data_IF_180647079992
#
_entry.id   IF_180647079992
#
_cell.length_a   1.000
_cell.length_b   1.000
_cell.length_c   1.000
_cell.angle_alpha   90.00
_cell.angle_beta   90.00
_cell.angle_gamma   90.00
#
_symmetry.space_group_name_H-M   'P 1'
#
loop_
_entity.id
_entity.type
_entity.pdbx_description
1 polymer ?
#
# COMPACT_ATOMS: atom_id res chain seq x y z
N UNK A 1 29.32 -12.09 5.55
CA UNK A 1 28.44 -11.19 5.10
C UNK A 1 28.97 -10.76 3.88
N UNK A 2 28.71 -11.28 2.74
CA UNK A 2 29.18 -11.30 1.02
C UNK A 2 29.20 -9.13 0.86
N UNK A 3 30.07 -9.20 0.49
CA UNK A 3 30.26 -7.34 0.66
C UNK A 3 29.06 -7.20 -0.47
N UNK A 4 27.68 -6.42 -0.43
CA UNK A 4 27.29 -5.87 -1.57
C UNK A 4 28.09 -4.79 -2.24
N UNK A 5 27.85 -5.44 -3.55
CA UNK A 5 28.34 -4.40 -4.23
C UNK A 5 28.08 -3.33 -4.45
N UNK A 6 26.87 -3.13 -4.33
CA UNK A 6 26.04 -1.81 -4.31
C UNK A 6 26.21 -0.59 -3.25
N UNK A 7 26.71 0.48 -3.32
CA UNK A 7 27.05 1.05 -2.06
C UNK A 7 26.70 2.83 -2.55
N UNK A 8 26.17 2.53 -3.62
CA UNK A 8 25.43 4.72 -3.79
C UNK A 8 23.70 3.73 -4.50
N UNK A 9 23.37 5.50 -5.19
CA UNK A 9 22.72 5.40 -6.10
C UNK A 9 22.81 5.33 -7.15
N UNK A 10 24.18 5.73 -7.72
CA UNK A 10 24.60 5.33 -8.81
C UNK A 10 25.10 4.14 -9.34
N UNK A 11 25.28 3.51 -8.04
CA UNK A 11 25.82 2.28 -8.53
C UNK A 11 24.52 1.00 -9.05
N UNK A 12 23.50 1.54 -8.41
CA UNK A 12 21.87 1.10 -8.76
C UNK A 12 21.48 1.19 -10.18
N UNK A 13 21.70 2.49 -10.49
CA UNK A 13 21.09 2.76 -11.98
C UNK A 13 22.70 1.82 -12.70
N UNK A 14 23.90 1.95 -12.80
CA UNK A 14 24.95 0.90 -13.74
C UNK A 14 24.90 -0.11 -13.36
N UNK A 15 24.46 -0.69 -12.27
CA UNK A 15 24.11 -2.13 -12.48
C UNK A 15 23.00 -2.56 -13.19
N UNK A 16 21.58 -1.96 -13.09
CA UNK A 16 20.32 -1.96 -13.96
C UNK A 16 20.85 -1.74 -15.68
N UNK A 17 21.60 -0.88 -15.97
CA UNK A 17 22.25 -0.99 -16.95
C UNK A 17 23.00 -1.89 -17.98
N UNK A 18 23.78 -2.59 -16.96
CA UNK A 18 24.85 -3.51 -17.09
C UNK A 18 23.82 -4.80 -17.25
N UNK A 19 22.80 -5.08 -16.44
CA UNK A 19 22.06 -5.90 -16.36
C UNK A 19 20.15 -5.64 -16.52
N UNK A 20 20.07 -5.61 -18.04
CA UNK A 20 18.79 -5.08 -18.52
C UNK A 20 17.18 -5.89 -18.52
N UNK A 21 17.97 -7.27 -18.49
CA UNK A 21 17.27 -8.24 -18.08
C UNK A 21 16.19 -8.60 -17.04
N UNK A 22 17.35 -8.27 -16.02
CA UNK A 22 16.81 -7.99 -14.71
C UNK A 22 16.73 -7.15 -13.84
N UNK A 23 17.38 -5.89 -14.49
CA UNK A 23 17.31 -4.60 -13.96
C UNK A 23 16.16 -3.53 -14.45
N UNK A 24 15.98 -4.19 -15.76
CA UNK A 24 14.68 -3.19 -17.11
C UNK A 24 14.53 -4.16 -17.72
N UNK A 25 13.53 -5.14 -17.51
CA UNK A 25 12.82 -5.94 -17.77
C UNK A 25 11.53 -5.60 -18.84
N UNK A 26 11.56 -5.98 -19.68
CA UNK A 26 9.70 -6.15 -20.33
C UNK A 26 8.48 -6.07 -20.12
N UNK A 27 7.61 -5.17 -19.72
CA UNK A 27 7.68 -3.82 -20.76
C UNK A 27 8.08 -2.85 -19.67
N UNK A 28 9.11 -2.83 -18.87
CA UNK A 28 9.40 -1.70 -18.17
C UNK A 28 11.05 -1.88 -18.27
N UNK A 29 11.46 -1.32 -19.54
CA UNK A 29 13.03 -0.80 -19.57
C UNK A 29 13.63 0.46 -19.46
N UNK A 30 12.74 0.93 -18.26
CA UNK A 30 13.85 2.36 -18.11
C UNK A 30 13.81 2.82 -16.67
N UNK A 31 14.62 3.71 -16.24
CA UNK A 31 14.32 3.83 -14.78
C UNK A 31 14.93 5.42 -15.01
N UNK A 32 14.13 6.55 -15.51
CA UNK A 32 13.91 7.74 -15.38
C UNK A 32 13.82 8.59 -14.21
N UNK A 33 13.15 8.28 -13.35
CA UNK A 33 12.85 8.49 -12.07
C UNK A 33 14.18 8.20 -11.28
N UNK A 34 14.78 7.29 -11.42
CA UNK A 34 16.45 7.32 -10.74
C UNK A 34 17.30 8.35 -11.69
N UNK A 35 17.48 8.31 -13.05
CA UNK A 35 18.47 9.41 -13.80
C UNK A 35 17.40 10.86 -13.22
N UNK A 36 16.73 11.03 -13.06
CA UNK A 36 16.10 12.62 -12.39
C UNK A 36 16.39 12.92 -11.25
N UNK A 37 16.54 11.96 -10.11
CA UNK A 37 16.99 11.66 -8.96
C UNK A 37 18.67 12.17 -8.97
N UNK A 38 19.65 11.86 -9.87
CA UNK A 38 21.33 11.94 -10.22
C UNK A 38 21.13 12.95 -11.21
N UNK A 39 20.36 13.75 -11.67
CA UNK A 39 20.10 15.08 -12.05
C UNK A 39 20.14 16.34 -11.60
N UNK A 40 19.35 15.49 -10.31
CA UNK A 40 18.55 16.77 -9.32
C UNK A 40 19.68 17.66 -8.64
N UNK A 41 19.79 18.87 -9.05
CA UNK A 41 20.12 19.83 -8.60
C UNK A 41 19.43 20.76 -7.28
N UNK A 42 18.90 19.94 -6.84
CA UNK A 42 17.98 20.78 -5.53
C UNK A 42 19.19 20.78 -4.69
N UNK A 43 19.65 21.89 -3.44
CA UNK A 43 20.20 22.23 -2.73
C UNK A 43 19.23 21.21 -1.38
N UNK A 44 19.85 21.19 -0.20
CA UNK A 44 19.53 20.92 1.18
C UNK A 44 18.29 21.65 1.54
N UNK A 45 18.52 22.93 1.09
CA UNK A 45 17.98 24.06 1.94
C UNK A 45 16.63 24.14 1.20
N UNK A 46 16.75 24.08 -0.34
CA UNK A 46 15.66 23.92 -1.01
C UNK A 46 14.23 22.72 -0.64
N UNK A 47 14.98 21.30 -0.33
CA UNK A 47 14.27 20.29 -0.12
C UNK A 47 13.56 20.71 1.42
N UNK A 48 14.27 21.27 2.17
CA UNK A 48 14.44 21.33 3.47
C UNK A 48 12.66 21.73 3.56
N UNK A 49 13.02 23.33 3.06
CA UNK A 49 11.92 24.49 2.91
C UNK A 49 10.69 24.15 2.62
N UNK A 50 10.72 23.18 0.83
CA UNK A 50 9.95 22.32 0.40
C UNK A 50 9.21 21.00 1.71
N UNK A 51 9.56 20.44 1.92
CA UNK A 51 9.21 19.92 3.29
C UNK A 51 8.50 20.41 4.14
N UNK A 52 8.96 21.37 4.78
CA UNK A 52 8.19 22.61 5.55
C UNK A 52 6.54 22.73 4.73
N UNK A 53 6.85 23.71 3.49
CA UNK A 53 5.66 24.15 3.50
C UNK A 53 4.71 22.90 2.71
N UNK A 54 4.90 21.97 2.52
CA UNK A 54 4.11 21.00 2.32
C UNK A 54 3.49 20.58 3.22
N UNK A 55 4.41 19.55 4.19
CA UNK A 55 3.99 19.41 5.87
C UNK A 55 2.79 20.42 6.27
N UNK A 56 3.67 22.01 6.74
CA UNK A 56 2.20 22.57 7.00
C UNK A 56 0.86 22.59 6.63
N UNK A 57 0.93 22.96 5.18
CA UNK A 57 0.04 22.77 4.16
C UNK A 57 -0.83 21.79 3.78
N UNK A 58 -0.75 20.23 4.35
CA UNK A 58 -0.88 19.01 4.03
C UNK A 58 -1.51 18.88 5.56
N UNK A 59 -0.55 19.32 7.11
CA UNK A 59 -1.38 19.32 8.05
C UNK A 59 -2.77 20.35 8.61
N UNK A 60 -2.45 21.31 7.59
CA UNK A 60 -3.78 22.17 8.30
C UNK A 60 -5.05 22.24 7.50
N UNK A 61 -4.83 20.72 6.39
CA UNK A 61 -5.84 20.61 5.60
C UNK A 61 -6.69 19.34 6.38
N UNK A 62 -5.74 18.74 6.76
CA UNK A 62 -6.18 17.48 8.28
C UNK A 62 -6.65 18.13 8.86
N UNK A 63 -6.40 18.72 9.82
CA UNK A 63 -7.02 19.69 10.82
C UNK A 63 -8.03 20.68 10.63
N UNK A 64 -8.28 21.03 9.33
CA UNK A 64 -9.23 22.10 9.13
C UNK A 64 -10.60 21.28 8.75
N UNK A 65 -10.31 20.10 7.97
CA UNK A 65 -11.24 18.80 8.00
C UNK A 65 -12.17 18.21 9.19
N UNK A 66 -10.81 17.71 10.33
CA UNK A 66 -11.31 17.07 11.40
C UNK A 66 -11.87 18.34 12.26
N UNK A 67 -11.44 19.29 12.73
CA UNK A 67 -12.29 20.66 13.09
C UNK A 67 -13.18 21.54 12.63
N UNK A 68 -13.34 21.84 11.48
CA UNK A 68 -14.45 22.53 10.93
C UNK A 68 -15.93 21.39 11.06
N UNK A 69 -15.78 20.45 11.66
CA UNK A 69 -16.78 19.45 10.81
C UNK A 69 -16.74 18.19 12.62
N UNK A 70 -15.90 19.14 13.40
CA UNK A 70 -15.81 18.02 14.86
C UNK A 70 -16.46 16.62 14.61
N UNK A 71 -15.23 16.05 13.81
CA UNK A 71 -14.94 14.72 13.79
C UNK A 71 -13.84 14.41 14.43
N UNK A 72 -13.80 13.06 14.70
CA UNK A 72 -12.55 11.96 14.72
C UNK A 72 -11.62 11.75 13.72
N UNK A 73 -11.90 11.18 12.67
CA UNK A 73 -11.51 10.99 11.89
C UNK A 73 -11.89 11.12 10.56
N UNK A 74 -10.96 11.03 9.48
CA UNK A 74 -11.45 11.04 7.82
C UNK A 74 -11.42 9.92 7.37
N UNK A 75 -12.53 9.11 6.56
CA UNK A 75 -12.77 8.39 5.74
C UNK A 75 -12.94 8.45 4.71
N UNK A 76 -12.12 7.73 3.38
CA UNK A 76 -12.16 7.73 2.05
C UNK A 76 -12.28 6.51 1.60
N UNK A 77 -12.42 6.48 0.16
CA UNK A 77 -11.76 5.45 -0.92
C UNK A 77 -10.44 4.67 -0.90
N UNK A 78 -9.97 3.57 -0.94
CA UNK A 78 -8.39 2.59 -0.21
C UNK A 78 -7.72 3.75 -1.60
N UNK A 79 -8.36 4.13 -2.85
CA UNK A 79 -7.41 4.61 -3.77
C UNK A 79 -8.02 5.50 -3.57
N UNK A 80 -7.95 6.37 -2.79
CA UNK A 80 -7.83 7.90 -2.87
C UNK A 80 -6.52 8.89 -2.32
N UNK A 81 -6.38 10.08 -2.90
CA UNK A 81 -4.93 10.77 -2.65
C UNK A 81 -4.87 11.29 -1.02
N UNK A 82 -5.76 10.68 -0.56
CA UNK A 82 -5.68 11.12 0.93
C UNK A 82 -4.43 10.82 1.27
N UNK A 83 -3.85 9.42 1.53
CA UNK A 83 -2.79 8.69 1.80
C UNK A 83 -1.49 9.85 1.59
N UNK A 84 -1.54 10.60 0.70
CA UNK A 84 -0.49 11.23 0.13
C UNK A 84 -0.62 12.56 1.11
N UNK A 85 -1.91 13.00 1.13
CA UNK A 85 -1.82 13.95 2.51
C UNK A 85 -1.59 14.10 3.83
N UNK A 86 -2.11 12.69 4.38
CA UNK A 86 -1.68 12.35 5.96
C UNK A 86 -0.18 11.71 6.00
N UNK A 87 0.43 11.57 4.76
CA UNK A 87 2.24 10.94 4.81
C UNK A 87 2.81 12.64 5.26
N UNK A 88 2.57 13.23 4.17
CA UNK A 88 3.16 14.86 4.17
C UNK A 88 2.66 15.53 5.59
N UNK A 89 1.50 15.36 5.41
CA UNK A 89 1.17 15.89 7.56
C UNK A 89 1.55 14.98 8.74
N UNK A 90 2.38 13.82 8.32
CA UNK A 90 2.67 12.91 9.39
C UNK A 90 1.70 12.78 10.35
N UNK A 91 0.34 12.66 9.94
CA UNK A 91 -0.64 11.88 10.66
C UNK A 91 -0.65 10.80 10.32
N UNK A 92 -1.42 9.69 10.86
CA UNK A 92 -1.74 8.20 11.38
C UNK A 92 -2.71 7.78 10.40
N UNK A 93 -2.14 6.83 9.63
CA UNK A 93 -3.14 6.56 8.53
C UNK A 93 -3.58 4.95 8.94
N UNK A 94 -4.70 3.91 8.41
CA UNK A 94 -4.81 2.89 8.38
C UNK A 94 -5.97 2.21 7.13
N UNK A 95 -5.98 1.43 6.86
CA UNK A 95 -7.16 0.72 5.79
C UNK A 95 -7.81 -0.58 6.22
N UNK A 96 -8.80 -0.47 6.41
CA UNK A 96 -10.38 -1.58 6.82
C UNK A 96 -10.46 -1.66 5.48
N UNK A 97 -10.76 -3.81 5.35
CA UNK A 97 -10.96 -4.22 3.98
C UNK A 97 -13.08 -4.14 4.00
N UNK A 98 -13.32 -3.78 3.12
CA UNK A 98 -14.74 -3.35 2.86
C UNK A 98 -15.55 -4.98 2.27
N UNK A 99 -14.82 -5.23 0.66
CA UNK A 99 -15.47 -6.32 -0.33
C UNK A 99 -14.54 -6.55 -1.10
N UNK A 100 -14.52 -7.02 -2.07
CA UNK A 100 -13.74 -7.22 -3.26
C UNK A 100 -14.74 -6.94 -4.48
N UNK A 101 -14.22 -6.50 -5.09
CA UNK A 101 -14.76 -5.63 -6.80
C UNK A 101 -15.09 -7.00 -7.71
N UNK A 102 -16.65 -7.31 -7.63
CA UNK A 102 -17.33 -8.55 -8.51
C UNK A 102 -17.45 -8.29 -9.83
N UNK A 103 -17.15 -9.00 -10.51
CA UNK A 103 -17.35 -8.84 -11.97
C UNK A 103 -15.98 -9.13 -12.65
N UNK A 104 -16.16 -9.27 -14.38
CA UNK A 104 -15.02 -9.52 -15.21
C UNK A 104 -13.87 -8.82 -14.84
N UNK A 105 -14.81 -7.31 -14.83
CA UNK A 105 -13.75 -6.25 -14.74
C UNK A 105 -13.21 -5.84 -13.67
N UNK A 106 -13.50 -6.62 -12.61
CA UNK A 106 -13.22 -5.88 -10.92
C UNK A 106 -12.38 -7.39 -10.23
N UNK A 107 -12.21 -8.40 -11.27
CA UNK A 107 -11.35 -9.63 -10.65
C UNK A 107 -10.65 -10.06 -9.53
N UNK A 108 -12.16 -9.69 -8.54
CA UNK A 108 -11.66 -9.84 -7.30
C UNK A 108 -10.99 -8.94 -6.48
N UNK A 109 -10.35 -7.59 -7.28
CA UNK A 109 -9.67 -6.91 -6.57
C UNK A 109 -10.27 -6.50 -4.98
N UNK A 110 -8.94 -6.56 -4.14
CA UNK A 110 -10.09 -6.08 -2.67
C UNK A 110 -10.31 -4.24 -2.83
N UNK A 111 -11.35 -4.29 -1.95
CA UNK A 111 -11.82 -2.46 -1.78
C UNK A 111 -11.86 -2.85 -0.45
N UNK A 112 -11.06 -1.17 0.16
CA UNK A 112 -10.59 -1.12 1.29
C UNK A 112 -11.48 0.37 1.92
N UNK A 113 -11.35 0.71 2.68
CA UNK A 113 -11.50 2.40 3.41
C UNK A 113 -10.22 2.66 3.43
N UNK A 114 -9.78 4.13 3.64
CA UNK A 114 -8.72 4.61 4.24
C UNK A 114 -9.33 5.22 4.97
N UNK A 115 -8.49 5.28 6.13
CA UNK A 115 -9.15 6.28 7.84
C UNK A 115 -7.67 7.38 8.07
N UNK A 116 -7.78 8.17 8.61
CA UNK A 116 -6.72 9.02 8.40
C UNK A 116 -7.46 9.53 9.54
N UNK A 117 -6.45 9.54 10.93
CA UNK A 117 -6.68 10.82 12.33
C UNK A 117 -5.59 11.60 12.57
N UNK A 118 -5.81 12.33 13.40
CA UNK A 118 -4.93 13.65 14.34
C UNK A 118 -3.73 12.60 14.45
N UNK A 119 -2.61 13.79 14.17
CA UNK A 119 -1.37 13.04 14.99
C UNK A 119 -1.36 12.37 16.22
N UNK A 120 -0.31 11.80 16.24
CA UNK A 120 -0.48 10.68 17.69
C UNK A 120 -1.90 9.97 18.79
N UNK A 121 -3.01 10.02 17.54
CA UNK A 121 -4.13 9.60 17.74
C UNK A 121 -4.39 8.07 17.04
N UNK A 122 -3.25 7.56 17.26
CA UNK A 122 -3.46 6.01 17.04
C UNK A 122 -4.20 4.70 17.98
N UNK A 123 -4.44 5.37 19.01
CA UNK A 123 -5.09 4.68 19.65
C UNK A 123 -6.55 4.79 19.13
N UNK A 124 -7.53 5.82 18.65
CA UNK A 124 -8.96 5.79 18.34
C UNK A 124 -8.85 4.80 17.04
N UNK A 125 -7.66 5.28 15.86
CA UNK A 125 -7.90 4.79 14.83
C UNK A 125 -7.74 2.75 15.14
N UNK A 126 -7.14 2.78 15.93
CA UNK A 126 -6.81 1.11 16.55
C UNK A 126 -8.45 0.30 16.93
N UNK A 127 -9.00 1.83 17.89
CA UNK A 127 -10.46 1.61 18.36
C UNK A 127 -11.60 1.25 17.23
N UNK A 128 -11.59 1.83 16.00
CA UNK A 128 -12.37 2.54 15.57
C UNK A 128 -12.26 0.65 14.29
N UNK A 129 -10.75 0.23 14.03
CA UNK A 129 -10.69 -1.44 13.26
C UNK A 129 -11.32 -2.10 14.21
N UNK A 130 -10.84 -2.28 15.21
CA UNK A 130 -10.99 -3.40 15.97
C UNK A 130 -13.17 -3.38 15.67
N UNK A 131 -14.28 -1.96 15.95
CA UNK A 131 -14.92 -2.26 16.45
C UNK A 131 -15.43 -2.34 14.45
N UNK A 132 -14.87 -1.93 13.46
CA UNK A 132 -15.05 -2.24 12.06
C UNK A 132 -14.91 -4.21 11.63
N UNK A 133 -13.65 -4.71 12.50
CA UNK A 133 -14.16 -5.86 12.17
C UNK A 133 -14.59 -6.66 12.97
N UNK A 134 -15.21 -6.43 14.00
CA UNK A 134 -16.72 -6.81 14.95
C UNK A 134 -18.03 -6.21 14.13
N UNK A 135 -17.91 -5.39 13.47
CA UNK A 135 -19.18 -5.15 13.14
C UNK A 135 -18.84 -5.96 11.42
N UNK A 136 -18.13 -5.50 10.50
CA UNK A 136 -17.83 -5.79 9.38
C UNK A 136 -17.84 -7.35 8.86
N UNK A 137 -16.98 -8.54 9.65
CA UNK A 137 -16.61 -9.38 9.86
C UNK A 137 -15.11 -9.37 9.03
N UNK A 138 -14.55 -10.75 9.13
CA UNK A 138 -13.28 -10.43 8.63
C UNK A 138 -12.91 -10.27 7.15
N UNK A 139 -11.56 -10.12 6.68
CA UNK A 139 -11.59 -9.77 5.30
C UNK A 139 -11.91 -11.02 4.20
N UNK A 140 -12.62 -10.61 3.45
CA UNK A 140 -12.64 -11.41 2.13
C UNK A 140 -11.57 -12.43 1.12
N UNK A 141 -11.39 -13.73 1.72
CA UNK A 141 -10.14 -14.14 1.34
C UNK A 141 -10.09 -14.34 -0.56
N UNK A 142 -8.85 -14.00 -1.07
CA UNK A 142 -8.86 -13.82 -2.26
C UNK A 142 -9.18 -15.38 -2.96
N UNK A 143 -9.54 -15.63 -4.08
CA UNK A 143 -10.21 -16.53 -4.88
C UNK A 143 -9.99 -17.57 -4.59
N UNK A 144 -8.44 -17.97 -5.19
CA UNK A 144 -7.98 -18.88 -5.05
C UNK A 144 -8.08 -19.60 -3.63
N UNK A 145 -7.76 -18.57 -2.46
CA UNK A 145 -7.56 -19.74 -0.91
C UNK A 145 -9.18 -19.75 -0.52
N UNK A 146 -10.18 -19.44 -1.43
CA UNK A 146 -11.64 -19.39 -1.03
C UNK A 146 -11.96 -20.92 -1.78
N UNK A 147 -11.41 -21.34 -3.13
CA UNK A 147 -11.65 -22.02 -3.85
C UNK A 147 -10.69 -23.00 -2.97
N UNK A 148 -9.63 -23.48 -2.78
CA UNK A 148 -8.90 -24.47 -2.23
C UNK A 148 -9.82 -25.12 -0.58
N UNK A 149 -10.22 -24.00 -0.26
CA UNK A 149 -11.01 -24.29 1.19
C UNK A 149 -12.00 -25.16 0.95
N UNK A 150 -12.85 -24.60 -0.18
CA UNK A 150 -13.99 -25.73 -0.33
C UNK A 150 -13.71 -26.89 -1.02
N UNK A 151 -12.93 -27.06 -1.57
CA UNK A 151 -12.33 -28.31 -2.15
C UNK A 151 -11.95 -29.20 -0.91
N UNK A 152 -11.04 -28.50 -0.11
CA UNK A 152 -10.61 -29.05 1.49
C UNK A 152 -12.02 -30.15 1.89
N UNK A 153 -13.14 -29.04 1.79
CA UNK A 153 -14.30 -29.37 2.92
C UNK A 153 -15.25 -30.73 2.06
N UNK A 154 -15.00 -30.44 0.79
CA UNK A 154 -15.82 -31.83 -0.13
C UNK A 154 -14.90 -32.72 -0.15
N UNK A 155 -13.33 -32.75 -0.17
CA UNK A 155 -12.60 -33.89 0.26
C UNK A 155 -12.47 -34.66 1.68
N UNK A 156 -12.96 -33.48 2.77
CA UNK A 156 -12.94 -33.88 4.46
C UNK A 156 -14.16 -34.71 4.40
N UNK A 157 -14.77 -34.11 3.72
CA UNK A 157 -16.46 -34.63 3.91
C UNK A 157 -16.24 -36.13 2.65
N UNK A 158 -15.99 -36.06 1.91
CA UNK A 158 -15.95 -37.56 0.84
C UNK A 158 -14.87 -38.58 1.38
N UNK A 159 -13.38 -38.31 2.52
CA UNK A 159 -12.62 -39.44 2.53
C UNK A 159 -11.46 -39.02 1.57
N UNK A 160 -11.36 -38.84 0.33
CA UNK A 160 -10.10 -38.49 0.06
C UNK A 160 -9.42 -37.56 -0.09
N UNK A 161 -8.19 -37.77 -0.19
CA UNK A 161 -7.03 -36.40 0.47
C UNK A 161 -6.70 -35.85 -1.14
N UNK A 162 -6.07 -34.69 -0.88
CA UNK A 162 -6.12 -33.64 -1.95
C UNK A 162 -4.67 -33.90 -2.20
N UNK A 163 -4.27 -33.99 -3.64
CA UNK A 163 -3.29 -33.99 -4.16
C UNK A 163 -3.40 -33.12 -5.21
N UNK A 164 -2.32 -32.09 -4.75
CA UNK A 164 -2.25 -30.57 -5.35
C UNK A 164 -0.96 -30.31 -6.06
N UNK A 165 -0.32 -31.03 -6.95
CA UNK A 165 0.87 -30.77 -7.79
C UNK A 165 0.98 -29.14 -8.20
N UNK A 166 1.57 -28.06 -7.50
CA UNK A 166 2.19 -26.61 -7.53
C UNK A 166 2.30 -27.25 -9.37
N UNK A 167 2.27 -26.41 -10.04
CA UNK A 167 2.89 -25.78 -11.09
C UNK A 167 4.09 -24.75 -10.39
N UNK A 168 5.18 -24.87 -10.73
CA UNK A 168 5.72 -23.57 -9.86
C UNK A 168 6.17 -23.04 -11.34
N UNK A 169 5.95 -22.68 -12.17
CA UNK A 169 5.93 -22.15 -13.64
C UNK A 169 4.69 -21.36 -13.96
N UNK A 170 3.69 -20.95 -13.17
CA UNK A 170 2.43 -20.27 -13.35
C UNK A 170 2.38 -18.90 -12.65
#
# INVERSE_FOLDING_TARGET
MDHTVIKSFKDIVDWNEANPEQGMPEPHMDQNDLYDVLKSRLTQAEVDEMQKVTHNRARQGIEDCLGSKDVDMIIGPGDCSICVVASLARCPSAMVPMTLLDGPKGMNQPQGLMIVTRQHDEGRMLEFMKLWEKKIGPRPLPTLFRTLRLYEQEMSTSGCKADIDFDPDL
#
